data_IF_951071194633
#
_entry.id   IF_951071194633
#
_cell.length_a   1.000
_cell.length_b   1.000
_cell.length_c   1.000
_cell.angle_alpha   90.00
_cell.angle_beta   90.00
_cell.angle_gamma   90.00
#
_symmetry.space_group_name_H-M   'P 1'
#
loop_
_entity.id
_entity.type
_entity.pdbx_description
1 polymer ?
#
# COMPACT_ATOMS: atom_id res chain seq x y z
N UNK A 1 15.23 16.62 -10.67
CA UNK A 1 14.87 15.12 -10.58
C UNK A 1 13.56 15.18 -11.28
N UNK A 2 13.02 14.54 -12.17
CA UNK A 2 11.90 13.86 -12.00
C UNK A 2 10.67 13.44 -11.01
N UNK A 3 10.38 13.62 -10.32
CA UNK A 3 9.69 13.18 -8.70
C UNK A 3 8.62 11.87 -9.17
N UNK A 4 8.36 12.15 -10.28
CA UNK A 4 7.90 11.01 -11.09
C UNK A 4 8.60 9.40 -10.72
N UNK A 5 9.36 9.22 -10.76
CA UNK A 5 10.21 7.72 -10.52
C UNK A 5 10.17 7.18 -9.03
N UNK A 6 10.24 8.28 -7.79
CA UNK A 6 10.11 7.80 -6.74
C UNK A 6 8.95 7.47 -6.04
N UNK A 7 7.87 7.33 -6.67
CA UNK A 7 6.34 7.09 -6.31
C UNK A 7 5.76 5.80 -7.42
N UNK A 8 6.28 5.36 -8.69
CA UNK A 8 6.15 4.39 -9.37
C UNK A 8 5.66 3.50 -9.11
N UNK A 9 4.24 2.76 -9.10
CA UNK A 9 4.39 1.47 -8.01
C UNK A 9 5.23 0.32 -8.82
N UNK A 10 5.24 -0.27 -7.86
CA UNK A 10 6.66 -1.06 -7.40
C UNK A 10 6.30 -2.78 -8.65
N UNK A 11 5.74 -2.17 -9.73
CA UNK A 11 4.94 -3.06 -10.34
C UNK A 11 5.25 -2.91 -12.08
N UNK A 12 6.19 -3.24 -12.43
CA UNK A 12 6.55 -3.06 -13.69
C UNK A 12 5.20 -3.24 -14.84
N UNK A 13 4.30 -3.57 -14.42
CA UNK A 13 2.51 -3.68 -15.34
C UNK A 13 2.01 -2.97 -15.18
N UNK A 14 2.04 -2.10 -14.57
CA UNK A 14 0.29 -0.71 -14.85
C UNK A 14 1.19 0.82 -15.56
N UNK A 15 0.18 1.09 -16.29
CA UNK A 15 0.45 2.46 -17.18
C UNK A 15 0.08 3.33 -16.11
N UNK A 16 0.99 4.74 -16.25
CA UNK A 16 0.97 5.71 -15.17
C UNK A 16 -0.42 6.14 -15.10
N UNK A 17 -0.99 6.78 -16.33
CA UNK A 17 -2.45 7.10 -16.70
C UNK A 17 -3.44 6.51 -16.02
N UNK A 18 -3.57 5.13 -15.91
CA UNK A 18 -4.30 4.39 -15.35
C UNK A 18 -4.42 4.11 -14.10
N UNK A 19 -3.13 4.07 -13.51
CA UNK A 19 -2.99 3.87 -12.25
C UNK A 19 -3.78 5.38 -11.56
N UNK A 20 -3.33 6.99 -11.58
CA UNK A 20 -4.21 7.60 -11.32
C UNK A 20 -5.79 7.31 -11.22
N UNK A 21 -6.26 7.16 -12.67
CA UNK A 21 -7.54 7.13 -12.57
C UNK A 21 -7.96 5.75 -11.74
N UNK A 22 -7.28 4.84 -11.26
CA UNK A 22 -8.17 3.60 -10.69
C UNK A 22 -7.64 4.09 -9.17
N UNK A 23 -6.71 5.22 -8.97
CA UNK A 23 -6.58 5.10 -7.80
C UNK A 23 -7.53 6.95 -6.66
N UNK A 24 -7.75 7.69 -7.93
CA UNK A 24 -8.81 8.40 -7.60
C UNK A 24 -10.17 7.91 -7.54
N UNK A 25 -10.92 7.03 -7.90
CA UNK A 25 -12.21 6.05 -8.00
C UNK A 25 -11.87 5.31 -7.04
N UNK A 26 -10.73 4.50 -6.55
CA UNK A 26 -10.36 3.92 -5.68
C UNK A 26 -10.89 4.70 -4.07
N UNK A 27 -10.08 6.11 -4.12
CA UNK A 27 -9.84 6.83 -3.08
C UNK A 27 -11.16 7.34 -2.56
N UNK A 28 -12.55 8.07 -3.53
CA UNK A 28 -13.49 7.87 -3.29
C UNK A 28 -14.58 6.92 -2.28
N UNK A 29 -14.23 5.45 -2.67
CA UNK A 29 -14.73 4.78 -2.19
C UNK A 29 -14.22 4.31 -0.57
N UNK A 30 -12.85 4.48 -0.60
CA UNK A 30 -12.15 4.23 0.55
C UNK A 30 -11.50 5.57 1.30
N UNK A 31 -11.79 6.67 1.19
CA UNK A 31 -11.46 8.09 1.83
C UNK A 31 -11.13 7.66 3.56
N UNK A 32 -11.88 6.59 3.83
CA UNK A 32 -11.75 6.81 5.57
C UNK A 32 -10.34 5.93 5.56
N UNK A 33 -9.98 4.46 5.23
CA UNK A 33 -9.00 3.72 5.04
C UNK A 33 -7.78 4.13 4.81
N UNK A 34 -7.86 4.93 3.56
CA UNK A 34 -6.53 5.85 2.63
C UNK A 34 -5.85 6.75 4.16
N UNK A 35 -7.07 7.36 4.45
CA UNK A 35 -6.64 8.47 5.85
C UNK A 35 -5.97 7.84 7.19
N UNK A 36 -6.43 6.43 7.43
CA UNK A 36 -5.77 6.25 8.45
C UNK A 36 -4.66 5.38 8.59
N UNK A 37 -4.47 4.71 7.09
CA UNK A 37 -3.26 4.16 6.75
C UNK A 37 -2.38 5.31 6.95
N UNK A 38 -2.76 6.79 6.34
CA UNK A 38 -1.78 7.37 5.83
C UNK A 38 -1.34 7.78 7.39
N UNK A 39 -2.58 7.83 8.51
CA UNK A 39 -1.92 8.25 9.87
C UNK A 39 -1.14 7.58 10.27
N UNK A 40 -1.41 6.02 10.23
CA UNK A 40 0.27 5.28 10.54
C UNK A 40 1.50 5.40 10.02
N UNK A 41 1.33 5.43 8.48
CA UNK A 41 2.43 4.87 7.57
C UNK A 41 3.24 6.62 7.68
N UNK A 42 2.93 7.91 7.99
CA UNK A 42 3.36 9.00 7.58
C UNK A 42 3.61 9.86 9.09
N UNK A 43 4.35 10.59 9.71
CA UNK A 43 3.96 11.62 10.10
C UNK A 43 3.57 12.42 9.90
N UNK A 44 2.86 13.45 10.55
CA UNK A 44 1.88 15.20 10.41
C UNK A 44 2.88 15.57 9.94
N UNK A 45 3.65 16.08 9.75
CA UNK A 45 4.85 16.60 8.90
C UNK A 45 4.83 16.25 7.39
N UNK A 46 5.16 14.89 7.25
CA UNK A 46 5.20 14.07 6.02
C UNK A 46 3.86 14.28 5.23
N UNK A 47 2.70 13.91 5.95
CA UNK A 47 1.38 13.78 5.56
C UNK A 47 1.26 15.72 4.52
N UNK A 48 1.65 16.80 5.55
CA UNK A 48 1.77 18.00 5.14
C UNK A 48 2.28 18.15 4.02
N UNK A 49 3.42 17.65 3.83
CA UNK A 49 4.57 17.97 2.60
C UNK A 49 4.35 16.70 1.44
N UNK A 50 4.10 16.03 1.49
CA UNK A 50 4.12 14.85 0.54
C UNK A 50 2.77 14.82 -0.41
N UNK A 51 2.63 15.81 -1.40
CA UNK A 51 1.19 15.51 -2.38
C UNK A 51 1.54 14.39 -2.91
N UNK A 52 1.91 13.35 -2.98
CA UNK A 52 1.49 12.15 -3.51
C UNK A 52 1.60 10.94 -2.34
N UNK A 53 1.02 11.31 -1.31
CA UNK A 53 0.87 10.14 -0.19
C UNK A 53 -0.37 9.37 -0.60
N UNK A 54 -1.00 9.53 -1.47
CA UNK A 54 -2.14 8.35 -1.43
C UNK A 54 -1.56 7.44 -2.09
N UNK A 55 -0.06 7.76 -3.33
CA UNK A 55 0.43 6.84 -4.13
C UNK A 55 1.30 6.00 -3.14
N UNK A 56 1.32 6.69 -1.78
CA UNK A 56 2.71 6.19 -1.12
C UNK A 56 1.88 5.10 -0.37
N UNK A 57 0.52 5.33 0.13
CA UNK A 57 -0.40 4.19 0.92
C UNK A 57 -0.41 3.64 0.20
N UNK A 58 -1.05 3.51 -1.64
CA UNK A 58 -1.20 2.36 -1.91
C UNK A 58 0.00 1.28 -2.53
N UNK A 59 0.99 2.00 -2.26
CA UNK A 59 2.65 0.95 -2.84
C UNK A 59 2.45 0.46 -1.80
N UNK A 60 2.07 0.88 -0.49
CA UNK A 60 2.15 -0.11 0.73
C UNK A 60 1.42 -1.15 0.56
N UNK A 61 0.33 -0.66 0.18
CA UNK A 61 -0.71 -2.13 0.10
C UNK A 61 -0.40 -2.84 -0.93
N UNK A 62 0.35 -2.65 -2.01
CA UNK A 62 0.56 -3.75 -2.58
C UNK A 62 1.73 -4.32 -2.63
N UNK A 63 2.72 -3.73 -1.65
CA UNK A 63 3.83 -4.88 -1.17
C UNK A 63 3.40 -5.48 0.10
N UNK A 64 1.91 -5.29 1.17
CA UNK A 64 1.13 -6.19 1.81
C UNK A 64 0.67 -7.39 1.45
N UNK A 65 -0.34 -7.08 0.17
CA UNK A 65 -0.28 -8.31 -0.40
C UNK A 65 0.73 -9.27 -1.46
N UNK A 66 1.79 -8.70 -2.08
CA UNK A 66 3.02 -9.24 -2.51
C UNK A 66 3.29 -9.93 -0.90
N UNK A 67 3.88 -9.16 0.08
CA UNK A 67 4.33 -10.08 1.54
C UNK A 67 2.94 -11.38 1.52
N UNK A 68 1.76 -11.19 1.63
CA UNK A 68 1.01 -11.92 2.32
C UNK A 68 0.94 -12.98 1.12
N UNK A 69 1.33 -13.23 0.05
CA UNK A 69 0.76 -14.34 -1.23
C UNK A 69 2.19 -14.86 -0.60
N UNK A 70 3.62 -14.62 -0.91
CA UNK A 70 4.12 -15.37 -0.06
C UNK A 70 4.32 -15.82 1.58
N UNK A 71 3.44 -15.42 2.45
CA UNK A 71 3.52 -15.74 3.89
C UNK A 71 2.61 -17.50 3.54
N UNK A 72 1.48 -17.44 2.75
CA UNK A 72 0.71 -17.84 2.63
C UNK A 72 1.17 -18.78 1.67
N UNK A 73 2.04 -18.89 1.10
CA UNK A 73 2.79 -19.56 0.13
C UNK A 73 2.58 -19.97 -1.58
N UNK A 74 1.66 -18.85 -1.49
CA UNK A 74 1.43 -18.82 -2.94
C UNK A 74 2.42 -18.36 -3.99
N UNK A 75 3.56 -17.67 -3.40
CA UNK A 75 4.45 -17.17 -4.17
C UNK A 75 5.73 -17.51 -3.14
N UNK A 76 7.04 -17.68 -4.01
CA UNK A 76 8.31 -18.49 -3.46
C UNK A 76 9.18 -17.18 -2.58
N UNK A 77 9.62 -18.11 -1.27
CA UNK A 77 10.77 -17.18 -0.36
C UNK A 77 11.18 -15.80 -1.71
N UNK A 78 11.58 -14.90 -1.54
CA UNK A 78 12.71 -14.48 -1.73
C UNK A 78 14.07 -13.85 -0.80
N UNK A 79 15.35 -13.51 -1.16
CA UNK A 79 16.72 -13.69 0.04
C UNK A 79 15.70 -12.57 0.78
N UNK A 80 15.03 -11.16 -0.05
CA UNK A 80 14.74 -10.38 0.59
C UNK A 80 13.67 -10.18 1.43
N UNK A 81 12.80 -10.99 1.10
CA UNK A 81 11.20 -11.48 1.41
C UNK A 81 10.65 -11.41 2.97
N UNK A 82 12.04 -12.22 4.12
CA UNK A 82 11.70 -11.71 5.85
C UNK A 82 12.06 -10.32 5.70
N UNK A 83 13.13 -9.91 5.28
CA UNK A 83 13.63 -8.24 5.65
C UNK A 83 12.27 -7.16 5.00
N UNK A 84 11.75 -7.57 4.28
CA UNK A 84 10.37 -6.87 3.83
C UNK A 84 9.14 -7.14 4.61
N UNK A 85 8.90 -8.10 4.85
CA UNK A 85 7.94 -8.50 5.95
C UNK A 85 8.30 -7.76 7.57
N UNK A 86 9.43 -7.92 7.81
CA UNK A 86 9.74 -6.97 9.28
C UNK A 86 9.55 -5.69 9.22
N UNK A 87 9.64 -5.04 8.15
CA UNK A 87 9.81 -3.76 7.49
C UNK A 87 7.97 -3.68 7.41
N UNK A 88 7.40 -4.13 7.03
CA UNK A 88 5.98 -3.90 6.84
C UNK A 88 5.42 -4.11 8.14
N UNK A 89 6.14 -4.97 9.06
CA UNK A 89 5.14 -5.19 10.25
C UNK A 89 5.36 -4.12 11.36
N UNK A 90 6.81 -3.51 11.41
CA UNK A 90 7.55 -2.80 11.90
C UNK A 90 6.54 -1.49 11.66
N UNK A 91 6.54 -1.07 10.34
CA UNK A 91 5.74 0.57 10.69
C UNK A 91 4.21 0.61 10.87
N UNK A 92 2.96 -1.23 10.45
CA UNK A 92 1.97 -0.61 10.96
C UNK A 92 2.24 -0.92 12.52
N UNK A 93 2.82 -1.76 13.45
CA UNK A 93 2.98 -2.24 14.89
C UNK A 93 3.43 -1.01 15.38
N UNK A 94 4.14 -0.02 14.97
CA UNK A 94 4.72 0.84 15.80
C UNK A 94 3.16 1.87 16.79
N UNK A 95 3.64 1.46 17.88
CA UNK A 95 2.71 2.26 19.23
C UNK A 95 1.21 1.52 19.08
N UNK A 96 1.04 0.34 18.31
CA UNK A 96 0.28 -0.23 18.63
C UNK A 96 -0.05 -1.29 19.64
N UNK A 97 -0.46 -1.88 20.98
CA UNK A 97 -0.99 -2.33 22.03
C UNK A 97 -1.44 -4.33 21.56
N UNK A 98 -1.88 -4.29 20.43
CA UNK A 98 -2.36 -5.75 20.27
C UNK A 98 -2.27 -5.82 18.93
N UNK A 99 -2.14 -7.34 18.83
CA UNK A 99 -2.29 -8.34 17.67
C UNK A 99 -3.33 -7.73 16.94
N UNK A 100 -4.53 -7.57 17.15
CA UNK A 100 -5.89 -7.26 16.55
C UNK A 100 -5.54 -5.87 15.64
N UNK A 101 -4.94 -4.57 16.68
CA UNK A 101 -4.91 -4.00 15.97
C UNK A 101 -4.31 -3.43 14.65
N UNK A 102 -2.80 -4.47 14.45
CA UNK A 102 -1.74 -4.75 13.30
C UNK A 102 -2.93 -5.67 12.21
N UNK A 103 -3.51 -6.74 12.48
CA UNK A 103 -3.87 -7.44 11.71
C UNK A 103 -5.11 -7.04 11.03
N UNK A 104 -5.70 -5.77 11.82
CA UNK A 104 -6.86 -4.92 11.64
C UNK A 104 -5.83 -3.73 10.15
N UNK A 105 -5.24 -3.18 10.44
CA UNK A 105 -4.65 -2.14 9.44
C UNK A 105 -3.75 -3.31 8.07
N UNK A 106 -3.24 -4.40 8.77
CA UNK A 106 -2.83 -5.99 7.10
C UNK A 106 -4.38 -6.11 6.62
N UNK A 107 -4.82 -6.25 7.40
CA UNK A 107 -6.26 -6.62 6.33
C UNK A 107 -6.84 -5.15 5.63
N UNK A 108 -6.90 -4.20 6.13
CA UNK A 108 -7.18 -2.83 4.94
C UNK A 108 -5.82 -2.62 3.97
N UNK A 109 -4.82 -2.57 4.16
CA UNK A 109 -3.80 -2.58 3.22
C UNK A 109 -3.74 -3.77 2.26
N UNK A 110 -4.01 -5.12 2.77
CA UNK A 110 -4.51 -5.93 1.89
C UNK A 110 -5.45 -5.76 0.56
N UNK A 111 -7.24 -5.16 1.42
CA UNK A 111 -7.88 -5.15 0.84
C UNK A 111 -7.86 -3.75 -0.52
N UNK A 112 -7.02 -3.01 0.13
CA UNK A 112 -6.88 -1.93 -0.60
C UNK A 112 -5.95 -2.14 -2.26
N UNK A 113 -5.21 -3.27 -1.90
CA UNK A 113 -4.38 -3.67 -2.94
C UNK A 113 -5.43 -4.19 -4.28
N UNK A 114 -6.05 -5.32 -3.29
CA UNK A 114 -7.02 -6.01 -4.28
C UNK A 114 -8.11 -5.45 -4.83
N UNK A 115 -8.38 -4.04 -4.15
CA UNK A 115 -9.46 -3.26 -4.88
C UNK A 115 -8.83 -2.84 -5.89
N UNK A 116 -8.22 -1.88 -6.03
CA UNK A 116 -6.85 -1.16 -7.13
C UNK A 116 -6.71 -1.59 -8.04
N UNK A 117 -6.67 -3.09 -7.43
CA UNK A 117 -6.57 -3.94 -8.87
C UNK A 117 -7.44 -4.44 -9.65
N UNK A 118 -8.02 -4.79 -8.86
CA UNK A 118 -9.96 -4.93 -10.04
C UNK A 118 -10.27 -3.28 -10.62
N UNK A 119 -10.38 -2.64 -9.78
CA UNK A 119 -10.39 -0.95 -10.66
C UNK A 119 -9.58 -0.85 -12.37
N UNK A 120 -8.20 -0.80 -11.54
CA UNK A 120 -7.69 -1.30 -12.70
C UNK A 120 -7.50 -1.94 -13.60
N UNK A 121 -7.92 -3.53 -13.45
CA UNK A 121 -8.38 -4.09 -14.66
C UNK A 121 -9.47 -3.95 -15.47
N UNK A 122 -10.50 -3.61 -15.13
CA UNK A 122 -11.98 -2.63 -15.61
C UNK A 122 -11.34 -1.22 -16.52
N UNK A 123 -10.39 -0.51 -15.97
CA UNK A 123 -10.59 0.15 -16.91
C UNK A 123 -9.52 -0.20 -18.07
N UNK A 124 -10.27 0.78 -19.43
CA UNK A 124 -9.72 0.62 -20.53
C UNK A 124 -8.70 1.03 -20.79
#
# INVERSE_FOLDING_TARGET
>A
MSIAGMYMLNTGGYKPEKIHQALDMLYLDRKNEFRELSQVLLSEKALNAMPYWKEFVLNFSLDVEDAFKTWSGQSPLSSSSPQKALTLLRQLGHDKTSMNQLAHLLNMSYNLSCEFKEIYRRLK
#
